data_IF_496364714018
#
_entry.id   IF_496364714018
#
_cell.length_a   1.000
_cell.length_b   1.000
_cell.length_c   1.000
_cell.angle_alpha   90.00
_cell.angle_beta   90.00
_cell.angle_gamma   90.00
#
_symmetry.space_group_name_H-M   'P 1'
#
loop_
_entity.id
_entity.type
_entity.pdbx_description
1 polymer ?
#
# COMPACT_ATOMS: atom_id res chain seq x y z
N UNK A 1 3.66 -21.68 37.44
CA UNK A 1 2.54 -20.17 36.48
C UNK A 1 3.24 -19.71 36.00
N UNK A 2 4.00 -19.56 34.71
CA UNK A 2 4.69 -19.10 33.50
C UNK A 2 4.00 -18.59 32.74
N UNK A 3 3.58 -17.43 32.21
CA UNK A 3 3.31 -17.06 30.96
C UNK A 3 4.18 -16.56 29.98
N UNK A 4 4.53 -17.49 28.88
CA UNK A 4 5.30 -18.02 27.86
C UNK A 4 4.55 -17.44 26.79
N UNK A 5 4.15 -16.25 26.71
CA UNK A 5 3.54 -15.81 25.08
C UNK A 5 4.44 -14.72 24.54
N UNK A 6 5.04 -14.80 23.03
CA UNK A 6 5.66 -13.34 23.23
C UNK A 6 4.43 -12.29 22.73
N UNK A 7 4.82 -11.56 23.22
CA UNK A 7 4.58 -9.79 22.79
C UNK A 7 3.31 -9.35 21.99
N UNK A 8 2.59 -9.28 22.68
CA UNK A 8 1.37 -8.39 22.90
C UNK A 8 1.63 -7.47 21.92
N UNK A 9 1.55 -7.41 20.67
CA UNK A 9 1.65 -6.32 19.53
C UNK A 9 -0.02 -6.37 19.83
N UNK A 10 -0.69 -5.27 20.28
CA UNK A 10 -2.15 -4.65 20.41
C UNK A 10 -2.45 -5.05 18.69
N UNK A 11 -3.62 -5.56 18.77
CA UNK A 11 -4.40 -6.02 17.47
C UNK A 11 -4.34 -4.67 16.55
N UNK A 12 -4.64 -3.26 16.72
CA UNK A 12 -4.75 -2.43 16.58
C UNK A 12 -3.58 -1.96 15.72
N UNK A 13 -2.25 -2.49 16.11
CA UNK A 13 -0.71 -1.90 15.09
C UNK A 13 -0.79 -3.02 13.97
N UNK A 14 -1.52 -4.22 14.59
CA UNK A 14 -1.34 -4.83 13.18
C UNK A 14 -2.63 -4.57 11.78
N UNK A 15 -3.50 -3.85 12.11
CA UNK A 15 -4.29 -3.28 11.46
C UNK A 15 -4.23 -2.11 10.77
N UNK A 16 -3.26 -1.13 11.56
CA UNK A 16 -2.44 -0.06 11.34
C UNK A 16 -1.45 -0.50 10.16
N UNK A 17 -0.49 -1.26 10.13
CA UNK A 17 0.83 -1.94 9.85
C UNK A 17 0.15 -2.44 8.27
N UNK A 18 -1.27 -3.11 8.36
CA UNK A 18 -1.91 -3.74 6.90
C UNK A 18 -2.38 -2.47 6.02
N UNK A 19 -2.85 -1.18 6.80
CA UNK A 19 -3.25 -0.43 6.39
C UNK A 19 -2.17 0.63 5.57
N UNK A 20 -1.34 0.66 6.00
CA UNK A 20 0.22 1.26 5.82
C UNK A 20 0.83 0.27 4.81
N UNK A 21 0.77 -0.61 4.73
CA UNK A 21 1.08 -1.33 3.44
C UNK A 21 0.67 -1.54 2.14
N UNK A 22 -0.90 -1.48 2.46
CA UNK A 22 -2.15 -1.04 1.34
C UNK A 22 -1.56 0.38 0.86
N UNK A 23 -1.32 1.64 1.67
CA UNK A 23 -1.52 3.08 0.90
C UNK A 23 -0.22 3.34 0.90
N UNK A 24 0.91 2.86 1.60
CA UNK A 24 2.33 2.99 0.66
C UNK A 24 2.79 3.13 -0.83
N UNK A 25 1.87 1.97 -1.49
CA UNK A 25 2.00 2.52 -2.81
C UNK A 25 1.17 3.61 -3.38
N UNK A 26 -0.02 3.89 -3.03
CA UNK A 26 -1.49 5.32 -3.39
C UNK A 26 0.00 6.10 -3.01
N UNK A 27 0.42 6.35 -1.85
CA UNK A 27 1.14 7.81 -1.22
C UNK A 27 3.16 7.59 -2.22
N UNK A 28 3.22 7.04 -2.73
CA UNK A 28 4.09 6.55 -3.47
C UNK A 28 4.18 6.82 -4.89
N UNK A 29 3.36 6.66 -5.83
CA UNK A 29 2.73 6.79 -6.65
C UNK A 29 2.04 8.34 -6.85
N UNK A 30 1.35 8.89 -6.09
CA UNK A 30 0.99 10.17 -5.45
C UNK A 30 2.49 11.30 -5.91
N UNK A 31 2.97 11.38 -4.05
CA UNK A 31 4.34 11.80 -4.49
C UNK A 31 5.15 12.02 -5.60
N UNK A 32 5.54 10.29 -6.74
CA UNK A 32 6.22 10.86 -7.80
C UNK A 32 4.95 10.90 -8.81
N UNK A 33 3.95 11.02 -8.92
CA UNK A 33 3.48 11.47 -10.01
C UNK A 33 3.57 13.36 -9.60
N UNK A 34 3.43 14.03 -8.67
CA UNK A 34 3.43 15.55 -8.35
C UNK A 34 5.13 15.99 -8.77
N UNK A 35 5.79 15.33 -8.11
CA UNK A 35 7.28 15.92 -8.57
C UNK A 35 7.36 15.44 -9.72
N UNK A 36 6.76 14.07 -10.37
CA UNK A 36 6.95 14.60 -12.10
C UNK A 36 6.51 15.32 -12.79
N UNK A 37 5.43 15.71 -11.99
CA UNK A 37 4.80 16.85 -13.22
C UNK A 37 4.65 18.07 -12.66
N UNK A 38 5.52 18.72 -11.88
CA UNK A 38 6.14 19.67 -11.24
C UNK A 38 7.46 20.07 -12.28
N UNK A 39 8.28 18.79 -12.27
CA UNK A 39 9.33 18.87 -13.15
C UNK A 39 8.89 19.11 -14.60
N UNK A 40 8.23 18.43 -15.45
CA UNK A 40 7.56 18.88 -16.51
C UNK A 40 6.37 19.67 -16.37
N UNK A 41 6.18 20.80 -15.38
CA UNK A 41 5.25 21.76 -15.87
C UNK A 41 4.13 21.25 -16.23
N UNK A 42 3.66 20.52 -16.19
CA UNK A 42 2.34 19.59 -16.65
C UNK A 42 1.48 19.16 -15.84
N UNK A 43 0.55 19.74 -15.38
CA UNK A 43 -0.25 19.31 -13.95
C UNK A 43 -0.89 17.85 -14.23
N UNK A 44 -1.17 17.70 -15.30
CA UNK A 44 -2.04 16.32 -15.79
C UNK A 44 -1.04 15.17 -15.15
N UNK A 45 0.41 15.42 -15.36
CA UNK A 45 1.17 14.16 -14.88
C UNK A 45 0.67 13.83 -13.27
N UNK A 46 0.52 14.84 -12.26
CA UNK A 46 -0.11 14.64 -11.33
C UNK A 46 -1.35 13.63 -10.88
N UNK A 47 -2.40 13.55 -11.95
CA UNK A 47 -3.20 13.33 -11.90
C UNK A 47 -2.95 11.66 -12.37
N UNK A 48 -2.57 11.43 -13.28
CA UNK A 48 -1.51 10.63 -14.04
C UNK A 48 -1.09 9.37 -12.88
N UNK A 49 -0.31 9.90 -12.12
CA UNK A 49 0.62 9.44 -11.23
C UNK A 49 -0.53 8.83 -9.78
N UNK A 50 -0.85 10.30 -9.65
CA UNK A 50 -2.36 9.65 -8.59
C UNK A 50 -3.24 8.09 -9.38
N UNK A 51 -3.70 8.64 -10.40
CA UNK A 51 -4.39 7.36 -10.78
C UNK A 51 -3.28 5.90 -10.73
N UNK A 52 -2.47 6.25 -11.88
CA UNK A 52 -1.16 4.94 -11.58
C UNK A 52 -1.12 4.53 -10.65
N UNK A 53 -0.88 5.49 -9.62
CA UNK A 53 -0.44 4.71 -8.33
C UNK A 53 -1.70 3.92 -7.03
N UNK A 54 -2.86 4.41 -7.44
CA UNK A 54 -4.47 3.85 -7.01
C UNK A 54 -4.20 2.70 -7.68
N UNK A 55 -4.03 2.82 -9.23
CA UNK A 55 -4.31 1.47 -9.65
C UNK A 55 -3.16 0.26 -9.60
N UNK A 56 -1.27 0.83 -9.53
CA UNK A 56 -1.17 0.10 -8.68
C UNK A 56 -1.22 -0.94 -6.99
N UNK A 57 -1.50 0.20 -6.23
CA UNK A 57 -1.97 -0.37 -5.50
C UNK A 57 -3.36 -1.17 -5.31
N UNK A 58 -4.15 -1.02 -6.08
CA UNK A 58 -5.36 -2.11 -6.72
C UNK A 58 -4.63 -3.32 -7.11
N UNK A 59 -3.91 -3.22 -7.90
CA UNK A 59 -2.94 -4.29 -8.94
C UNK A 59 -2.18 -5.36 -7.73
N UNK A 60 -1.42 -4.53 -6.73
CA UNK A 60 -1.16 -5.27 -5.70
C UNK A 60 -1.96 -5.89 -5.00
N UNK A 61 -2.87 -5.67 -4.32
CA UNK A 61 -3.88 -6.39 -3.64
C UNK A 61 -4.56 -7.23 -4.80
N UNK A 62 -4.59 -7.80 -5.58
CA UNK A 62 -4.93 -8.55 -6.43
C UNK A 62 -4.46 -9.87 -6.39
N UNK A 63 -3.24 -9.51 -6.39
CA UNK A 63 -2.20 -10.29 -6.75
C UNK A 63 -1.60 -11.04 -5.09
N UNK A 64 -1.68 -10.43 -3.95
CA UNK A 64 -1.74 -10.65 -2.57
C UNK A 64 -3.27 -11.23 -2.17
N UNK A 65 -4.16 -11.05 -2.43
CA UNK A 65 -5.50 -11.87 -2.69
C UNK A 65 -5.49 -13.25 -3.22
N UNK A 66 -5.27 -13.07 -4.67
CA UNK A 66 -4.93 -14.29 -5.33
C UNK A 66 -3.77 -15.21 -4.61
N UNK A 67 -2.43 -14.62 -4.40
CA UNK A 67 -1.64 -15.74 -3.24
C UNK A 67 -2.12 -16.34 -2.14
N UNK A 68 -2.74 -14.99 -1.49
CA UNK A 68 -3.66 -15.86 -0.28
C UNK A 68 -4.89 -16.94 -0.42
N UNK A 69 -5.97 -17.31 -2.32
CA UNK A 69 -6.48 -17.90 -2.59
C UNK A 69 -5.53 -19.30 -3.02
N UNK A 70 -4.55 -18.96 -3.34
CA UNK A 70 -3.50 -20.20 -3.88
C UNK A 70 -2.86 -20.84 -2.46
N UNK A 71 -2.60 -20.06 -2.04
CA UNK A 71 -1.73 -20.70 -0.73
C UNK A 71 -3.02 -21.43 0.87
N UNK A 72 -4.70 -21.79 -0.01
CA UNK A 72 -5.67 -22.20 1.23
C UNK A 72 -5.93 -23.28 0.40
N UNK A 73 -5.27 -24.00 -1.21
CA UNK A 73 -5.72 -25.19 -1.77
C UNK A 73 -4.08 -26.04 -1.37
#
# INVERSE_FOLDING_TARGET
MTPNGPSGQPRYLRIAVIGLEFSSPILAGLVGGYYLGEYLHRPWLGLLGLGGGVFLGFYRLIIELRQFVKGTQ
#
